data_IF_457986903934
#
_entry.id   IF_457986903934
#
_cell.length_a   1.000
_cell.length_b   1.000
_cell.length_c   1.000
_cell.angle_alpha   90.00
_cell.angle_beta   90.00
_cell.angle_gamma   90.00
#
_symmetry.space_group_name_H-M   'P 1'
#
loop_
_entity.id
_entity.type
_entity.pdbx_description
1 polymer ?
#
# COMPACT_ATOMS: atom_id res chain seq x y z
N UNK A 1 9.53 -23.06 -15.38
CA UNK A 1 9.34 -23.34 -13.94
C UNK A 1 7.97 -23.00 -13.97
N UNK A 2 7.55 -23.30 -12.48
CA UNK A 2 6.00 -24.00 -12.70
C UNK A 2 5.42 -22.66 -12.42
N UNK A 3 4.03 -22.56 -13.19
CA UNK A 3 3.45 -21.08 -13.33
C UNK A 3 2.30 -22.08 -12.43
N UNK A 4 2.13 -21.17 -11.07
CA UNK A 4 0.51 -21.07 -10.85
C UNK A 4 0.45 -20.39 -9.09
N UNK A 5 1.51 -21.52 -8.89
CA UNK A 5 1.40 -20.82 -7.19
C UNK A 5 2.52 -19.85 -6.70
N UNK A 6 1.61 -18.39 -6.72
CA UNK A 6 1.94 -17.22 -6.80
C UNK A 6 1.90 -16.99 -4.96
N UNK A 7 0.51 -17.97 -4.29
CA UNK A 7 1.25 -17.78 -2.72
C UNK A 7 2.35 -18.19 -2.17
N UNK A 8 3.17 -19.53 -2.59
CA UNK A 8 3.69 -19.88 -2.00
C UNK A 8 5.01 -19.59 -2.83
N UNK A 9 5.28 -19.02 -3.58
CA UNK A 9 6.15 -18.00 -4.50
C UNK A 9 5.94 -16.47 -3.53
N UNK A 10 5.17 -15.76 -3.25
CA UNK A 10 5.07 -14.62 -2.13
C UNK A 10 5.74 -15.56 -0.64
N UNK A 11 5.57 -16.17 -0.20
CA UNK A 11 6.18 -16.38 1.41
C UNK A 11 7.85 -16.94 0.53
N UNK A 12 8.44 -17.47 -0.47
CA UNK A 12 9.54 -17.61 -0.47
C UNK A 12 10.03 -16.22 -1.02
N UNK A 13 9.60 -14.97 -1.48
CA UNK A 13 10.22 -13.79 -1.80
C UNK A 13 10.36 -13.32 -0.66
N UNK A 14 9.17 -13.12 -0.14
CA UNK A 14 9.32 -12.23 1.68
C UNK A 14 10.20 -12.69 2.56
N UNK A 15 10.86 -14.59 2.73
CA UNK A 15 11.62 -14.35 3.06
C UNK A 15 12.88 -13.96 2.39
N UNK A 16 13.05 -14.57 1.66
CA UNK A 16 14.84 -14.07 0.38
C UNK A 16 14.53 -12.40 0.39
N UNK A 17 13.41 -11.60 0.90
CA UNK A 17 13.66 -10.19 1.07
C UNK A 17 13.94 -9.70 2.60
N UNK A 18 13.82 -10.77 3.59
CA UNK A 18 14.67 -10.73 4.89
C UNK A 18 15.75 -10.69 4.93
N UNK A 19 15.85 -11.53 4.52
CA UNK A 19 17.57 -11.82 4.56
C UNK A 19 18.73 -11.44 3.56
N UNK A 20 18.27 -10.82 2.41
CA UNK A 20 18.77 -10.17 1.47
C UNK A 20 17.72 -9.19 0.77
N UNK A 21 17.53 -7.84 1.23
CA UNK A 21 16.72 -6.85 0.52
C UNK A 21 17.45 -6.54 -1.17
N UNK A 22 17.04 -6.62 -2.00
CA UNK A 22 16.84 -5.84 -3.12
C UNK A 22 15.78 -6.17 -3.92
N UNK A 23 15.76 -4.87 -5.19
CA UNK A 23 14.79 -4.53 -6.09
C UNK A 23 14.32 -5.51 -7.16
N UNK A 24 15.02 -6.53 -7.22
CA UNK A 24 14.38 -7.31 -8.33
C UNK A 24 13.81 -8.37 -7.28
N UNK A 25 13.58 -8.76 -6.35
CA UNK A 25 13.23 -9.62 -4.94
C UNK A 25 11.79 -8.85 -5.17
N UNK A 26 11.99 -7.57 -4.44
CA UNK A 26 10.69 -7.12 -4.11
C UNK A 26 9.35 -6.64 -5.23
N UNK A 27 10.04 -6.59 -7.05
CA UNK A 27 9.59 -6.99 -7.88
C UNK A 27 9.02 -7.87 -8.33
N UNK A 28 9.58 -9.06 -7.83
CA UNK A 28 8.64 -9.99 -7.54
C UNK A 28 7.90 -10.43 -6.96
N UNK A 29 8.17 -9.94 -5.83
CA UNK A 29 7.43 -10.02 -4.62
C UNK A 29 5.87 -8.99 -5.09
N UNK A 30 6.02 -7.98 -5.89
CA UNK A 30 4.98 -7.54 -6.10
C UNK A 30 4.14 -8.08 -7.45
N UNK A 31 5.01 -8.87 -8.28
CA UNK A 31 3.65 -9.69 -9.48
C UNK A 31 3.27 -11.13 -8.50
N UNK A 32 3.85 -11.52 -7.50
CA UNK A 32 2.89 -12.36 -6.85
C UNK A 32 1.86 -11.99 -6.34
N UNK A 33 1.66 -10.83 -5.72
CA UNK A 33 0.63 -9.99 -5.22
C UNK A 33 -0.48 -9.72 -5.93
N UNK A 34 -0.28 -8.80 -7.01
CA UNK A 34 -0.95 -8.40 -8.28
C UNK A 34 -1.68 -9.96 -8.83
N UNK A 35 -1.02 -11.10 -9.07
CA UNK A 35 -1.81 -12.03 -9.29
C UNK A 35 -2.75 -12.99 -8.35
N UNK A 36 -2.53 -12.43 -7.08
CA UNK A 36 -3.70 -12.46 -5.75
C UNK A 36 -4.81 -11.28 -5.76
N UNK A 37 -4.24 -10.57 -6.93
CA UNK A 37 -5.69 -9.39 -6.56
C UNK A 37 -4.97 -8.11 -5.48
N UNK A 38 -4.08 -8.78 -5.10
CA UNK A 38 -3.93 -7.74 -3.80
C UNK A 38 -2.85 -6.15 -4.04
N UNK A 39 -3.47 -5.53 -4.96
CA UNK A 39 -2.94 -4.79 -5.64
C UNK A 39 -2.96 -3.43 -4.31
N UNK A 40 -2.80 -3.02 -3.40
CA UNK A 40 -2.61 -2.02 -2.49
C UNK A 40 -1.25 -2.29 -2.09
N UNK A 41 -1.08 -3.22 -1.41
CA UNK A 41 0.28 -4.04 -0.85
C UNK A 41 0.95 -4.24 -1.83
N UNK A 42 1.22 -4.60 -3.37
CA UNK A 42 2.01 -4.52 -4.59
C UNK A 42 2.10 -3.37 -5.23
N UNK A 43 1.10 -1.88 -4.83
CA UNK A 43 1.48 -0.42 -5.17
C UNK A 43 2.64 -0.48 -4.23
N UNK A 44 2.50 -0.30 -2.82
CA UNK A 44 3.33 0.17 -2.10
C UNK A 44 4.73 -0.59 -2.21
N UNK A 45 4.55 -2.06 -2.65
CA UNK A 45 6.49 -2.55 -2.60
C UNK A 45 6.80 -2.07 -4.16
N UNK A 46 6.66 -1.63 -5.01
CA UNK A 46 6.87 -1.27 -6.49
C UNK A 46 7.11 0.39 -6.20
N UNK A 47 6.77 0.84 -5.02
CA UNK A 47 6.72 2.37 -5.17
C UNK A 47 7.91 2.41 -4.27
N UNK A 48 8.48 1.40 -3.62
CA UNK A 48 9.68 1.64 -2.57
C UNK A 48 11.04 1.07 -3.24
N UNK A 49 10.44 0.07 -4.32
CA UNK A 49 11.89 0.57 -5.93
C UNK A 49 12.03 1.30 -6.60
N UNK A 50 11.01 2.32 -6.42
CA UNK A 50 11.30 3.40 -7.48
C UNK A 50 11.55 4.71 -6.17
N UNK A 51 11.77 4.50 -5.25
CA UNK A 51 12.07 5.64 -4.41
C UNK A 51 13.64 5.68 -3.63
N UNK A 52 14.03 4.03 -4.53
CA UNK A 52 15.63 3.84 -3.86
C UNK A 52 15.57 2.86 -2.53
N UNK A 53 14.47 2.69 -2.28
CA UNK A 53 14.17 2.10 -0.81
C UNK A 53 15.09 0.36 -0.78
N UNK A 54 15.26 0.08 -1.57
CA UNK A 54 16.18 -1.61 -2.14
C UNK A 54 17.45 -1.34 -2.65
N UNK A 55 17.74 -2.23 -2.30
CA UNK A 55 19.90 -2.40 -3.02
C UNK A 55 19.21 -2.75 -4.15
N UNK A 56 19.99 -1.86 -5.38
CA UNK A 56 19.82 -2.38 -6.62
C UNK A 56 18.60 -1.29 -7.65
N UNK A 57 17.85 -0.92 -6.64
CA UNK A 57 17.05 -0.09 -7.02
C UNK A 57 17.70 1.29 -8.45
N UNK A 58 18.70 1.80 -7.97
CA UNK A 58 19.33 2.66 -9.45
C UNK A 58 19.63 1.71 -10.52
N UNK A 59 19.62 0.70 -10.58
CA UNK A 59 19.54 0.08 -11.49
C UNK A 59 18.39 0.31 -12.64
N UNK A 60 18.44 0.81 -13.83
CA UNK A 60 17.86 1.44 -14.98
C UNK A 60 16.40 0.42 -14.94
N UNK A 61 17.18 -1.26 -14.91
CA UNK A 61 16.49 -2.44 -15.20
C UNK A 61 15.47 -2.89 -14.05
N UNK A 62 15.62 -2.27 -12.48
CA UNK A 62 15.34 -2.81 -11.61
C UNK A 62 13.78 -1.64 -11.82
N UNK A 63 13.95 0.09 -11.85
CA UNK A 63 13.23 0.85 -12.16
C UNK A 63 12.30 0.74 -13.16
N UNK A 64 12.53 0.18 -14.34
CA UNK A 64 12.27 -0.15 -15.29
C UNK A 64 10.83 -0.65 -15.32
N UNK A 65 11.12 -2.22 -14.64
CA UNK A 65 10.17 -3.61 -14.16
C UNK A 65 9.31 -2.93 -13.36
N UNK A 66 9.51 -1.92 -12.23
CA UNK A 66 8.69 -1.64 -11.20
C UNK A 66 7.67 -0.51 -12.03
N UNK A 67 8.13 0.30 -13.04
CA UNK A 67 7.31 1.08 -13.57
C UNK A 67 6.62 0.61 -14.44
N UNK A 68 6.94 -0.68 -15.22
CA UNK A 68 6.07 -1.56 -16.00
C UNK A 68 5.12 -2.44 -15.34
N UNK A 69 5.27 -2.72 -14.60
CA UNK A 69 4.15 -3.70 -13.35
C UNK A 69 3.19 -2.52 -12.71
N UNK A 70 4.07 -1.13 -12.21
CA UNK A 70 2.65 -0.07 -11.92
C UNK A 70 2.04 0.22 -13.21
N UNK A 71 2.45 0.39 -14.24
CA UNK A 71 1.40 -0.02 -15.52
C UNK A 71 0.20 -0.76 -15.25
N UNK A 72 0.78 -1.90 -15.40
CA UNK A 72 -0.06 -3.06 -15.21
C UNK A 72 -0.93 -3.40 -14.17
N UNK A 73 -0.36 -2.77 -12.76
CA UNK A 73 -1.30 -2.67 -11.62
C UNK A 73 -2.28 -1.76 -12.33
N UNK A 74 -2.36 -0.61 -12.45
CA UNK A 74 -3.18 0.44 -12.89
C UNK A 74 -4.33 0.07 -13.16
N UNK A 75 -3.79 -0.46 -15.35
CA UNK A 75 -4.83 -0.54 -15.75
C UNK A 75 -5.36 -2.08 -15.62
N UNK A 76 -5.12 -2.72 -14.49
CA UNK A 76 -5.79 -3.76 -13.68
C UNK A 76 -7.42 -3.20 -12.59
N UNK A 77 -6.92 -1.93 -12.12
CA UNK A 77 -7.94 -1.08 -11.25
C UNK A 77 -8.87 -0.66 -12.01
N UNK A 78 -10.17 -0.57 -11.75
CA UNK A 78 -11.33 0.05 -12.10
C UNK A 78 -11.20 1.37 -12.54
N UNK A 79 -10.44 1.55 -13.85
CA UNK A 79 -10.70 2.86 -14.14
C UNK A 79 -11.99 3.72 -14.12
N UNK A 80 -11.54 5.78 -13.35
CA UNK A 80 -12.69 6.00 -13.35
C UNK A 80 -13.59 6.42 -14.15
N UNK A 81 -13.30 5.71 -15.95
CA UNK A 81 -14.59 5.52 -16.26
C UNK A 81 -15.43 4.42 -16.45
N UNK A 82 -15.47 3.33 -15.61
CA UNK A 82 -16.46 2.73 -14.63
C UNK A 82 -17.52 3.57 -13.54
N UNK A 83 -16.69 4.28 -12.84
CA UNK A 83 -17.38 4.99 -11.85
C UNK A 83 -17.99 6.32 -12.88
N UNK A 84 -17.85 6.75 -13.66
CA UNK A 84 -17.98 7.36 -15.13
C UNK A 84 -19.87 7.17 -15.30
N UNK A 85 -19.61 5.71 -15.90
CA UNK A 85 -21.08 5.12 -16.24
C UNK A 85 -21.55 4.78 -15.26
N UNK A 86 -21.40 4.46 -13.86
CA UNK A 86 -22.03 4.74 -12.79
C UNK A 86 -22.68 5.84 -12.34
N UNK A 87 -24.19 6.46 -13.03
CA UNK A 87 -24.79 7.26 -12.40
C UNK A 87 -24.44 7.75 -11.01
N UNK A 88 -24.03 8.02 -10.26
CA UNK A 88 -23.00 8.64 -8.74
C UNK A 88 -23.52 9.92 -8.99
N UNK A 89 -24.92 10.19 -8.73
CA UNK A 89 -24.84 11.96 -8.14
C UNK A 89 -23.62 12.82 -7.60
N UNK A 90 -23.18 13.76 -7.17
CA UNK A 90 -22.84 14.38 -6.44
C UNK A 90 -23.28 14.21 -5.25
N UNK A 91 -24.05 13.96 -4.89
CA UNK A 91 -24.01 14.07 -3.57
C UNK A 91 -24.31 12.12 -2.72
N UNK A 92 -24.33 11.50 -3.83
CA UNK A 92 -23.87 10.23 -3.51
C UNK A 92 -22.15 9.55 -2.82
N UNK A 93 -21.25 10.69 -3.94
CA UNK A 93 -19.73 11.19 -3.14
C UNK A 93 -19.67 11.72 -2.59
N UNK A 94 -20.70 12.98 -2.29
CA UNK A 94 -20.44 13.51 -1.15
C UNK A 94 -20.69 12.82 0.38
N UNK A 95 -21.76 12.10 -0.08
CA UNK A 95 -21.91 11.24 1.23
C UNK A 95 -20.82 9.51 1.79
N UNK A 96 -20.01 9.76 0.78
CA UNK A 96 -19.13 8.59 1.08
C UNK A 96 -17.78 9.87 1.83
N UNK A 97 -17.45 10.96 0.89
CA UNK A 97 -16.64 11.74 1.77
C UNK A 97 -17.07 12.25 3.00
N UNK A 98 -18.36 12.54 3.20
CA UNK A 98 -18.53 12.73 4.70
C UNK A 98 -18.55 11.28 5.73
N UNK A 99 -18.68 10.11 5.11
CA UNK A 99 -18.59 9.60 6.04
C UNK A 99 -17.17 8.84 6.37
N UNK A 100 -16.04 8.89 4.88
CA UNK A 100 -14.79 8.96 5.46
C UNK A 100 -14.12 10.11 6.39
N UNK A 101 -14.12 11.28 6.62
CA UNK A 101 -14.48 12.08 7.47
C UNK A 101 -14.95 12.01 9.13
N UNK A 102 -16.36 11.65 8.81
CA UNK A 102 -16.77 10.73 10.44
C UNK A 102 -15.84 9.97 10.65
N UNK A 103 -14.90 9.10 10.00
CA UNK A 103 -14.28 7.76 10.31
C UNK A 103 -12.88 8.44 10.42
N UNK A 104 -12.64 8.88 9.89
CA UNK A 104 -11.10 9.68 10.26
C UNK A 104 -11.40 10.59 11.87
N UNK A 105 -12.44 11.64 12.11
CA UNK A 105 -12.44 11.94 12.87
C UNK A 105 -12.63 11.16 14.40
N UNK A 106 -13.16 10.17 14.19
CA UNK A 106 -13.15 9.23 15.27
C UNK A 106 -11.88 8.79 15.65
N UNK A 107 -10.92 8.33 14.69
CA UNK A 107 -9.29 8.11 15.11
C UNK A 107 -8.74 9.57 15.94
N UNK A 108 -9.07 10.40 16.38
CA UNK A 108 -8.59 11.37 16.70
C UNK A 108 -7.97 11.70 18.56
N UNK A 109 -9.45 10.81 18.82
CA UNK A 109 -9.03 10.96 20.38
C UNK A 109 -8.41 9.99 21.00
N UNK A 110 -7.33 9.74 21.42
CA UNK A 110 -6.32 9.17 22.35
C UNK A 110 -7.42 8.45 23.72
N UNK A 111 -7.22 7.35 23.94
CA UNK A 111 -7.95 6.55 24.78
C UNK A 111 -8.05 7.21 26.21
N UNK A 112 -9.15 7.33 26.95
CA UNK A 112 -9.59 8.31 27.92
C UNK A 112 -8.33 7.99 28.92
N UNK A 113 -7.73 6.96 29.19
CA UNK A 113 -7.12 6.47 29.89
C UNK A 113 -5.60 7.14 29.90
N UNK A 114 -5.48 7.87 28.35
CA UNK A 114 -4.27 8.59 28.27
C UNK A 114 -4.63 10.23 28.33
N UNK A 115 -5.95 10.76 28.37
CA UNK A 115 -6.05 11.69 29.35
C UNK A 115 -5.85 12.11 30.71
N UNK A 116 -5.88 10.84 31.71
CA UNK A 116 -6.41 10.95 32.61
C UNK A 116 -4.45 11.25 33.23
N UNK A 117 -3.35 10.69 32.57
CA UNK A 117 -1.97 10.44 32.82
C UNK A 117 -1.41 11.99 32.25
N UNK A 118 -2.64 12.45 31.35
CA UNK A 118 -1.65 13.76 30.97
C UNK A 118 -2.00 15.18 32.11
N UNK A 119 -2.80 14.52 32.64
CA UNK A 119 -3.09 16.06 33.74
C UNK A 119 -2.17 15.48 34.78
N UNK A 120 -1.79 14.02 35.29
CA UNK A 120 -0.61 14.35 36.21
C UNK A 120 0.69 14.32 35.85
N UNK A 121 1.52 14.50 34.32
CA UNK A 121 2.57 15.37 33.90
C UNK A 121 3.18 16.65 34.04
N UNK A 122 1.57 17.67 33.74
CA UNK A 122 1.32 18.93 33.91
C UNK A 122 2.22 19.25 35.55
N UNK A 123 1.92 18.71 36.61
CA UNK A 123 2.24 18.80 37.51
C UNK A 123 3.56 18.41 38.23
N UNK A 124 4.21 17.78 37.38
CA UNK A 124 5.88 17.53 37.92
C UNK A 124 6.82 18.76 37.13
N UNK A 125 6.57 19.66 36.76
CA UNK A 125 7.41 20.95 35.95
C UNK A 125 7.54 22.01 36.96
N UNK A 126 8.14 21.71 38.17
CA UNK A 126 8.26 22.53 39.06
C UNK A 126 9.62 22.52 39.04
#
# INVERSE_FOLDING_TARGET
MQKENYMMAEVVFKKAQMVDADANKACNLGLCLMRQCRYEEAYYILEEVLQGKHQGSDEIKSRKRAEELLEELNANLPQPEFMADLDLDDDFVKGIDDMLDAWNTNRSRRLPIFEEISSFRDQLAC
#
